data_IF_928843687656
#
_entry.id   IF_928843687656
#
_cell.length_a   1.000
_cell.length_b   1.000
_cell.length_c   1.000
_cell.angle_alpha   90.00
_cell.angle_beta   90.00
_cell.angle_gamma   90.00
#
_symmetry.space_group_name_H-M   'P 1'
#
loop_
_entity.id
_entity.type
_entity.pdbx_description
1 polymer ?
#
# COMPACT_ATOMS: atom_id res chain seq x y z
N UNK A 1 4.88 12.08 22.38
CA UNK A 1 4.28 12.97 22.51
C UNK A 1 3.20 13.19 23.42
N UNK A 2 2.91 14.06 24.21
CA UNK A 2 1.81 14.40 25.45
C UNK A 2 0.29 13.75 24.61
N UNK A 3 -0.66 13.09 25.16
CA UNK A 3 -2.22 13.70 24.98
C UNK A 3 -2.21 15.12 24.42
N UNK A 4 -3.31 14.65 23.30
CA UNK A 4 -3.50 16.67 23.04
C UNK A 4 -4.32 16.94 24.04
N UNK A 5 -4.45 18.15 23.88
CA UNK A 5 -5.04 19.28 24.50
C UNK A 5 -6.53 18.99 23.84
N UNK A 6 -7.80 19.37 25.40
CA UNK A 6 -9.18 19.19 24.58
C UNK A 6 -9.27 20.54 23.07
N UNK A 7 -8.98 21.17 23.14
CA UNK A 7 -8.28 22.43 22.71
C UNK A 7 -8.22 21.95 21.09
N UNK A 8 -6.95 21.20 21.17
CA UNK A 8 -6.37 21.30 19.68
C UNK A 8 -7.64 20.06 19.10
N UNK A 9 -8.12 19.07 20.32
CA UNK A 9 -9.57 17.82 19.70
C UNK A 9 -10.29 18.36 19.18
N UNK A 10 -10.93 19.39 19.36
CA UNK A 10 -12.25 20.27 19.13
C UNK A 10 -11.43 20.95 17.77
N UNK A 11 -10.36 21.72 17.61
CA UNK A 11 -10.00 22.05 16.30
C UNK A 11 -9.67 21.23 15.44
N UNK A 12 -9.40 19.96 15.74
CA UNK A 12 -9.06 18.62 14.55
C UNK A 12 -10.15 18.47 14.40
N UNK A 13 -11.42 18.35 15.60
CA UNK A 13 -12.51 17.57 14.78
C UNK A 13 -13.59 19.11 13.86
N UNK A 14 -13.43 20.11 13.96
CA UNK A 14 -13.71 20.97 13.36
C UNK A 14 -13.36 21.28 11.80
N UNK A 15 -11.97 20.19 11.52
CA UNK A 15 -11.29 20.81 10.26
C UNK A 15 -11.12 18.96 10.02
N UNK A 16 -12.17 18.02 10.41
CA UNK A 16 -11.47 16.75 10.00
C UNK A 16 -11.88 16.39 8.31
N UNK A 17 -10.98 16.33 7.63
CA UNK A 17 -11.73 16.18 6.34
C UNK A 17 -12.21 15.03 5.92
N UNK A 18 -13.31 15.46 5.26
CA UNK A 18 -14.52 14.30 4.90
C UNK A 18 -14.13 13.82 3.71
N UNK A 19 -14.12 12.44 3.77
CA UNK A 19 -13.48 11.71 2.38
C UNK A 19 -14.88 11.21 1.44
N UNK A 20 -14.61 11.68 0.18
CA UNK A 20 -15.11 10.92 -1.12
C UNK A 20 -14.92 9.87 -1.51
N UNK A 21 -15.53 8.61 -1.71
CA UNK A 21 -15.12 7.29 -2.19
C UNK A 21 -15.71 6.67 -3.75
N UNK A 22 -14.50 6.48 -4.43
CA UNK A 22 -14.80 5.88 -5.42
C UNK A 22 -15.80 4.39 -5.65
N UNK A 23 -16.99 4.53 -6.59
CA UNK A 23 -18.08 3.30 -6.13
C UNK A 23 -17.67 2.29 -7.02
N UNK A 24 -16.57 2.53 -7.54
CA UNK A 24 -15.99 1.25 -8.51
C UNK A 24 -14.78 0.63 -7.58
N UNK A 25 -14.64 0.59 -6.39
CA UNK A 25 -13.59 -0.12 -5.95
C UNK A 25 -14.13 -1.43 -4.70
N UNK A 26 -13.61 -2.43 -5.09
CA UNK A 26 -14.16 -3.63 -4.15
C UNK A 26 -14.29 -3.27 -2.78
N UNK A 27 -13.71 -2.29 -2.28
CA UNK A 27 -13.72 -1.85 -0.68
C UNK A 27 -14.78 -1.12 -0.41
N UNK A 28 -15.27 -0.57 -1.28
CA UNK A 28 -16.18 0.60 -1.06
C UNK A 28 -17.83 -0.28 -0.92
N UNK A 29 -17.91 -1.36 -1.40
CA UNK A 29 -19.14 -2.46 -1.59
C UNK A 29 -18.78 -2.82 -0.18
N UNK A 30 -17.99 -2.72 0.76
CA UNK A 30 -17.93 -3.66 2.08
C UNK A 30 -17.89 -2.33 3.28
N UNK A 31 -17.96 -0.85 2.79
CA UNK A 31 -17.51 0.14 3.55
C UNK A 31 -18.06 -0.30 5.07
N UNK A 32 -19.42 -0.25 4.83
CA UNK A 32 -20.31 -0.22 6.23
C UNK A 32 -20.01 -1.22 7.41
N UNK A 33 -19.64 -2.52 6.63
CA UNK A 33 -19.01 -3.64 7.14
C UNK A 33 -17.68 -3.72 7.87
N UNK A 34 -16.45 -2.88 7.04
CA UNK A 34 -15.38 -2.28 8.18
C UNK A 34 -15.74 -1.33 8.31
N UNK A 35 -16.51 -0.47 8.51
CA UNK A 35 -17.04 0.48 9.99
C UNK A 35 -17.41 -0.08 10.93
N UNK A 36 -18.19 -1.13 10.76
CA UNK A 36 -18.78 -1.57 12.22
C UNK A 36 -17.74 -2.21 12.90
N UNK A 37 -17.17 -3.15 11.99
CA UNK A 37 -15.71 -3.80 12.65
C UNK A 37 -14.77 -2.87 13.08
N UNK A 38 -14.23 -1.71 12.55
CA UNK A 38 -13.48 -0.76 13.57
C UNK A 38 -13.90 0.01 14.63
N UNK A 39 -15.14 -0.03 14.52
CA UNK A 39 -16.19 0.92 15.68
C UNK A 39 -15.85 -0.53 17.02
N UNK A 40 -16.51 -1.44 16.42
CA UNK A 40 -16.69 -2.51 17.57
C UNK A 40 -15.65 -3.35 18.19
N UNK A 41 -14.75 -3.75 17.04
CA UNK A 41 -13.14 -4.45 17.60
C UNK A 41 -11.77 -3.46 17.58
N UNK A 42 -11.01 -4.05 18.53
CA UNK A 42 -9.34 -3.18 18.84
C UNK A 42 -8.43 -3.27 17.66
N UNK A 43 -8.75 -4.65 17.18
CA UNK A 43 -7.78 -5.16 16.30
C UNK A 43 -9.18 -5.56 15.09
N UNK A 44 -8.81 -5.69 13.78
CA UNK A 44 -9.37 -5.44 13.04
C UNK A 44 -8.08 -6.55 11.75
N UNK A 45 -9.15 -7.33 10.68
CA UNK A 45 -8.00 -7.58 9.94
C UNK A 45 -8.55 -7.83 8.65
N UNK A 46 -7.99 -7.18 7.65
CA UNK A 46 -9.07 -6.87 6.09
C UNK A 46 -7.77 -7.11 5.25
N UNK A 47 -8.47 -8.63 4.36
CA UNK A 47 -7.97 -9.01 3.45
C UNK A 47 -8.60 -9.09 2.22
N UNK A 48 -7.89 -9.13 1.22
CA UNK A 48 -8.20 -8.81 0.05
C UNK A 48 -7.16 -8.80 -1.45
N UNK A 49 -7.62 -8.90 -2.83
CA UNK A 49 -6.53 -9.01 -3.97
C UNK A 49 -5.85 -6.91 -3.57
N UNK A 50 -4.29 -7.18 -4.79
CA UNK A 50 -3.83 -5.91 -4.96
C UNK A 50 -5.00 -5.29 -6.12
N UNK A 51 -5.16 -4.16 -5.54
CA UNK A 51 -5.47 -3.39 -6.67
C UNK A 51 -7.66 -3.07 -5.23
N UNK A 52 -7.60 -3.72 -4.76
CA UNK A 52 -8.74 -4.01 -4.44
C UNK A 52 -9.57 -2.34 -3.88
N UNK A 53 -8.08 -1.43 -3.20
CA UNK A 53 -8.36 -0.11 -3.08
C UNK A 53 -8.11 -0.24 -1.29
N UNK A 54 -7.62 -1.12 -0.57
CA UNK A 54 -7.42 -1.25 0.93
C UNK A 54 -6.40 0.01 1.22
N UNK A 55 -5.43 0.06 0.89
CA UNK A 55 -4.18 0.60 0.93
C UNK A 55 -4.90 2.45 1.00
N UNK A 56 -5.86 2.77 0.11
CA UNK A 56 -6.46 4.09 0.09
C UNK A 56 -7.46 4.62 0.43
N UNK A 57 -8.84 3.26 0.65
CA UNK A 57 -9.60 4.17 1.33
C UNK A 57 -9.99 3.21 2.81
N UNK A 58 -9.29 2.69 3.30
CA UNK A 58 -9.16 2.21 4.88
C UNK A 58 -9.23 3.38 5.65
N UNK A 59 -7.95 3.78 5.36
CA UNK A 59 -7.35 5.69 5.84
C UNK A 59 -8.77 6.41 5.66
N UNK A 60 -9.21 6.57 4.82
CA UNK A 60 -10.11 7.61 4.70
C UNK A 60 -11.53 6.97 5.47
N UNK A 61 -11.63 5.31 5.54
CA UNK A 61 -12.58 5.04 6.02
C UNK A 61 -12.59 5.47 7.97
N UNK A 62 -11.46 5.38 8.28
CA UNK A 62 -10.87 5.63 9.68
C UNK A 62 -10.94 7.78 9.95
N UNK A 63 -10.73 8.22 9.30
CA UNK A 63 -10.85 9.21 9.01
C UNK A 63 -12.63 9.87 8.90
N UNK A 64 -13.57 9.26 8.74
CA UNK A 64 -14.69 9.35 8.48
C UNK A 64 -15.48 8.70 9.86
N UNK A 65 -14.81 7.92 10.55
CA UNK A 65 -14.87 7.22 12.04
C UNK A 65 -14.36 7.83 13.13
N UNK A 66 -13.64 9.36 12.54
CA UNK A 66 -13.30 10.56 13.61
C UNK A 66 -12.03 9.47 13.88
N UNK A 67 -11.11 9.10 13.63
CA UNK A 67 -9.77 8.85 13.76
C UNK A 67 -8.97 9.61 13.41
N UNK A 68 -7.54 9.58 13.89
CA UNK A 68 -6.91 10.49 13.25
C UNK A 68 -7.39 11.98 14.47
N UNK A 69 -7.96 11.66 14.61
CA UNK A 69 -8.51 13.21 16.31
C UNK A 69 -7.66 13.44 17.05
N UNK A 70 -7.81 12.13 17.63
CA UNK A 70 -6.85 12.07 19.33
C UNK A 70 -5.46 11.72 19.43
N UNK A 71 -5.32 11.37 18.00
CA UNK A 71 -3.28 11.20 17.70
C UNK A 71 -3.63 11.18 16.25
N UNK A 72 -2.41 10.24 16.06
CA UNK A 72 -2.33 10.27 14.25
C UNK A 72 -2.49 8.88 13.38
N UNK A 73 -3.39 8.90 12.49
CA UNK A 73 -3.54 7.64 11.26
C UNK A 73 -2.19 6.98 11.42
N UNK A 74 -1.65 6.29 11.68
CA UNK A 74 -0.16 5.83 11.41
C UNK A 74 -0.34 4.67 10.47
N UNK A 75 0.09 4.97 8.86
CA UNK A 75 -0.06 3.86 8.01
C UNK A 75 0.92 3.01 7.63
N UNK A 76 1.33 2.44 7.91
CA UNK A 76 2.77 1.65 7.06
C UNK A 76 2.68 1.18 5.80
N UNK A 77 3.75 0.88 5.41
CA UNK A 77 4.11 0.96 3.65
C UNK A 77 5.57 -0.05 3.77
N UNK A 78 5.68 -1.37 3.18
CA UNK A 78 7.44 -1.96 3.55
C UNK A 78 8.12 -1.27 2.35
N UNK A 79 7.47 -0.15 1.30
CA UNK A 79 8.76 0.55 0.60
C UNK A 79 8.53 1.86 0.65
N UNK A 80 9.47 2.76 0.54
CA UNK A 80 9.37 4.06 0.78
C UNK A 80 8.80 4.73 -0.31
N UNK A 81 9.25 4.37 -1.87
CA UNK A 81 8.51 4.84 -3.16
C UNK A 81 6.64 4.58 -2.65
N UNK A 82 6.24 3.44 -2.37
CA UNK A 82 4.70 2.93 -2.10
C UNK A 82 4.18 4.09 -0.83
N UNK A 83 4.72 4.77 0.33
CA UNK A 83 4.62 5.73 1.24
C UNK A 83 4.38 6.86 0.73
N UNK A 84 5.13 7.45 0.15
CA UNK A 84 5.14 8.68 -0.85
C UNK A 84 4.71 8.38 -1.77
N UNK A 85 3.84 7.34 -2.68
CA UNK A 85 3.50 7.62 -3.56
C UNK A 85 1.27 7.45 -3.20
N UNK A 86 1.32 6.50 -2.09
CA UNK A 86 -0.14 6.39 -1.33
C UNK A 86 -0.75 7.79 -0.57
N UNK A 87 0.67 8.30 -0.10
CA UNK A 87 0.20 9.50 0.53
C UNK A 87 -0.56 10.70 -0.19
N UNK A 88 0.64 10.72 -1.75
CA UNK A 88 0.13 11.67 -2.75
C UNK A 88 -1.25 10.98 -3.41
N UNK A 89 -1.35 9.52 -3.34
CA UNK A 89 -2.98 9.54 -3.80
C UNK A 89 -4.00 10.19 -2.81
N UNK A 90 -3.91 9.74 -1.63
CA UNK A 90 -5.05 9.97 -0.38
C UNK A 90 -4.86 11.56 -0.37
N UNK A 91 -3.83 12.42 -0.27
CA UNK A 91 -4.24 13.69 -0.30
C UNK A 91 -5.09 14.18 -1.33
N UNK A 92 -4.82 13.57 -2.98
CA UNK A 92 -5.46 13.90 -3.87
C UNK A 92 -6.86 14.01 -3.59
N UNK A 93 -7.01 12.40 -3.55
CA UNK A 93 -8.54 12.30 -2.92
C UNK A 93 -9.20 12.97 -2.26
N UNK A 94 -8.76 13.27 -1.13
CA UNK A 94 -8.91 14.66 0.22
C UNK A 94 -9.12 15.80 -0.28
N UNK A 95 -8.83 16.17 -1.37
CA UNK A 95 -8.32 17.81 -2.23
C UNK A 95 -7.87 18.39 -1.02
N UNK A 96 -6.88 17.71 -0.68
CA UNK A 96 -5.45 18.35 0.27
C UNK A 96 -4.19 18.37 -0.55
N UNK A 97 -2.81 19.02 0.05
CA UNK A 97 -1.50 19.10 -0.38
C UNK A 97 -1.03 18.15 0.84
N UNK A 98 -0.27 17.41 0.23
CA UNK A 98 0.66 16.63 0.88
C UNK A 98 1.51 17.25 1.68
N UNK A 99 1.14 17.07 3.41
CA UNK A 99 1.97 17.65 4.36
C UNK A 99 0.95 18.67 4.92
N UNK A 100 -0.31 18.28 4.71
CA UNK A 100 -1.44 18.92 5.06
C UNK A 100 -1.81 18.12 6.32
N UNK A 101 -3.75 17.32 5.56
CA UNK A 101 -4.45 16.34 5.96
C UNK A 101 -3.37 14.64 6.50
N UNK A 102 -2.78 14.89 5.28
CA UNK A 102 -2.40 13.41 4.33
C UNK A 102 -0.63 13.86 4.85
N UNK A 103 0.31 13.35 5.05
CA UNK A 103 1.64 13.75 5.06
C UNK A 103 2.54 12.19 5.14
N UNK A 104 3.92 12.38 5.09
CA UNK A 104 4.36 10.85 5.04
C UNK A 104 6.37 11.46 5.58
N UNK A 105 6.47 9.73 6.31
CA UNK A 105 7.54 10.08 6.73
C UNK A 105 8.34 8.66 6.68
N UNK A 106 9.52 8.81 6.03
CA UNK A 106 10.21 7.97 5.55
C UNK A 106 12.24 7.94 5.60
N UNK A 107 12.92 7.73 5.55
CA UNK A 107 14.36 7.88 6.29
C UNK A 107 14.92 8.86 5.54
N UNK A 108 15.09 9.99 6.31
CA UNK A 108 15.97 11.29 5.45
C UNK A 108 14.98 12.21 4.82
N UNK A 109 13.43 11.64 4.77
CA UNK A 109 12.37 12.90 4.30
C UNK A 109 11.53 13.20 5.31
N UNK A 110 10.91 13.96 5.53
CA UNK A 110 9.32 14.06 6.38
C UNK A 110 8.29 15.43 5.81
N UNK A 111 7.32 15.02 5.89
CA UNK A 111 6.44 15.92 4.76
C UNK A 111 5.17 15.78 5.99
N UNK A 112 5.60 15.92 7.21
CA UNK A 112 4.29 16.44 7.76
C UNK A 112 4.00 17.73 8.27
N UNK A 113 2.62 18.17 8.98
CA UNK A 113 2.65 19.64 9.75
C UNK A 113 1.58 18.83 11.03
N UNK A 114 1.45 19.99 12.08
CA UNK A 114 0.58 20.13 13.06
C UNK A 114 -1.11 19.48 12.62
N UNK A 115 -1.42 19.55 11.09
CA UNK A 115 -2.85 19.58 10.49
C UNK A 115 -2.95 18.51 10.04
N UNK A 116 -1.67 17.35 10.33
CA UNK A 116 -1.79 15.75 9.62
C UNK A 116 -2.70 14.93 10.37
N UNK A 117 -3.12 14.11 9.61
CA UNK A 117 -4.41 13.67 10.42
C UNK A 117 -3.89 11.62 10.03
N UNK A 118 -3.54 11.85 8.68
CA UNK A 118 -2.54 10.25 8.42
C UNK A 118 -1.06 10.62 8.05
N UNK A 119 -0.82 9.75 8.51
CA UNK A 119 1.11 9.96 8.29
C UNK A 119 1.11 8.33 7.65
N UNK A 120 1.39 8.62 6.41
CA UNK A 120 2.33 7.38 5.66
C UNK A 120 3.63 7.29 5.89
N UNK A 121 4.13 5.81 6.15
CA UNK A 121 5.62 5.91 6.51
C UNK A 121 6.15 4.48 6.46
N UNK A 122 7.51 4.03 6.48
CA UNK A 122 7.85 3.00 6.54
C UNK A 122 7.90 1.95 7.86
N UNK A 123 7.89 0.76 7.51
CA UNK A 123 7.65 -0.18 9.10
C UNK A 123 9.32 0.53 9.76
N UNK A 124 10.16 0.33 9.27
CA UNK A 124 11.37 0.64 9.51
C UNK A 124 11.21 1.94 10.67
N UNK A 125 10.57 3.19 9.94
CA UNK A 125 10.31 4.60 10.61
C UNK A 125 9.23 4.13 12.38
N UNK A 126 8.20 3.63 11.69
CA UNK A 126 7.48 3.18 13.02
C UNK A 126 7.84 2.34 14.07
N UNK A 127 8.93 1.43 13.39
CA UNK A 127 9.62 0.63 14.14
C UNK A 127 10.76 1.31 15.30
N UNK A 128 11.36 2.58 14.43
CA UNK A 128 12.15 3.27 15.13
C UNK A 128 12.09 4.17 16.39
N UNK A 129 10.54 4.37 16.03
CA UNK A 129 9.31 5.80 16.72
C UNK A 129 9.15 4.62 17.86
N UNK A 130 9.23 3.55 18.49
CA UNK A 130 9.14 2.49 19.49
C UNK A 130 10.29 3.03 20.65
N UNK A 131 11.34 2.93 20.06
CA UNK A 131 12.14 3.57 20.48
C UNK A 131 12.33 4.79 21.58
N UNK A 132 11.48 6.07 21.22
CA UNK A 132 11.51 6.74 21.75
C UNK A 132 10.07 7.39 22.31
N UNK A 133 9.01 6.67 21.68
CA UNK A 133 7.51 6.79 21.77
C UNK A 133 7.05 4.96 22.38
N UNK A 134 7.74 4.30 23.47
CA UNK A 134 7.52 2.71 23.45
C UNK A 134 5.93 2.92 23.86
N UNK A 135 5.00 3.52 23.97
CA UNK A 135 3.42 3.45 24.46
C UNK A 135 3.13 4.08 23.07
N UNK A 136 3.86 4.44 22.01
CA UNK A 136 3.02 4.78 20.44
C UNK A 136 2.06 5.99 20.77
N UNK A 137 2.27 6.85 21.81
CA UNK A 137 1.26 7.81 21.83
C UNK A 137 0.68 8.90 20.95
N UNK A 138 1.45 9.42 19.94
CA UNK A 138 1.46 10.03 19.13
C UNK A 138 -0.30 9.43 18.15
N UNK A 139 -0.20 7.98 18.26
CA UNK A 139 -1.13 7.60 17.39
C UNK A 139 -2.11 7.31 18.26
N UNK A 140 -3.53 6.97 17.81
CA UNK A 140 -4.73 6.51 18.27
C UNK A 140 -5.25 5.47 17.23
N UNK A 141 -4.70 5.50 15.92
CA UNK A 141 -4.60 4.00 15.24
C UNK A 141 -3.83 3.98 14.17
N UNK A 142 -3.32 2.64 14.53
CA UNK A 142 -2.22 1.96 13.49
C UNK A 142 -3.03 0.96 12.02
N UNK A 143 -2.16 1.20 11.04
CA UNK A 143 -2.98 0.08 10.00
C UNK A 143 -1.04 -0.47 9.89
N UNK A 144 -0.89 -1.67 9.53
CA UNK A 144 -0.26 -2.07 9.21
C UNK A 144 -0.58 -2.80 7.78
N UNK A 145 -0.07 -2.03 6.63
CA UNK A 145 -0.20 -2.54 5.56
C UNK A 145 1.02 -3.18 4.83
N UNK A 146 0.34 -4.62 3.83
CA UNK A 146 1.25 -5.00 2.93
C UNK A 146 1.63 -6.36 4.01
N UNK A 147 1.13 -7.02 5.41
CA UNK A 147 1.12 -7.30 6.26
C UNK A 147 2.10 -8.80 5.66
N UNK A 148 1.45 -8.92 4.41
CA UNK A 148 2.37 -11.19 3.94
C UNK A 148 3.01 -10.46 3.73
N UNK A 149 3.79 -9.29 3.54
CA UNK A 149 5.32 -8.97 2.77
C UNK A 149 6.23 -9.60 4.01
N UNK A 150 7.17 -10.75 3.49
CA UNK A 150 8.18 -11.45 4.64
C UNK A 150 9.16 -10.58 5.34
N UNK A 151 8.57 -9.49 5.97
CA UNK A 151 10.05 -8.51 6.03
C UNK A 151 9.78 -8.39 7.51
N UNK A 152 11.22 -8.46 8.44
CA UNK A 152 11.57 -9.28 9.78
C UNK A 152 10.87 -7.92 10.29
N UNK A 153 10.96 -6.35 9.79
CA UNK A 153 10.15 -5.22 10.47
C UNK A 153 8.96 -5.26 10.68
N UNK A 154 8.17 -5.84 9.77
CA UNK A 154 6.48 -6.04 9.96
C UNK A 154 6.20 -7.42 11.09
N UNK A 155 7.23 -8.41 11.10
CA UNK A 155 7.14 -9.68 12.16
C UNK A 155 7.22 -8.82 13.59
N UNK A 156 8.66 -8.03 13.65
CA UNK A 156 8.89 -7.39 15.17
C UNK A 156 7.90 -6.69 15.37
N UNK A 157 7.46 -5.29 14.46
CA UNK A 157 5.82 -5.00 14.79
C UNK A 157 4.96 -5.16 15.17
N UNK A 158 4.65 -6.17 14.55
CA UNK A 158 3.31 -7.07 15.30
C UNK A 158 3.44 -7.65 16.68
N UNK A 159 4.82 -8.26 16.50
CA UNK A 159 5.14 -8.98 17.87
C UNK A 159 4.99 -8.02 19.26
N UNK A 160 5.63 -6.35 18.92
CA UNK A 160 5.71 -5.37 19.57
C UNK A 160 4.33 -4.85 19.88
N UNK A 161 3.47 -4.44 18.71
CA UNK A 161 2.40 -3.90 18.90
C UNK A 161 0.63 -4.98 19.96
N UNK A 162 1.41 -6.91 19.55
CA UNK A 162 0.80 -7.48 20.32
C UNK A 162 0.54 -7.24 22.06
N UNK A 163 1.63 -6.62 22.26
CA UNK A 163 2.32 -6.55 23.76
C UNK A 163 1.61 -5.09 23.92
N UNK A 164 1.60 -4.22 23.00
CA UNK A 164 1.14 -2.88 23.44
C UNK A 164 -0.57 -3.14 23.61
N UNK A 165 -1.05 -3.77 22.48
CA UNK A 165 -2.41 -3.42 22.74
C UNK A 165 -3.38 -3.59 23.79
N UNK A 166 -2.70 -4.62 25.06
CA UNK A 166 -3.52 -4.92 26.25
C UNK A 166 -3.36 -3.04 27.28
N UNK A 167 -1.78 -2.50 26.96
CA UNK A 167 -1.79 -1.30 28.13
C UNK A 167 -1.81 0.06 27.48
N UNK A 168 -2.68 -0.03 25.87
CA UNK A 168 -3.20 0.91 25.02
C UNK A 168 -4.89 0.55 24.39
N UNK A 169 -5.49 0.24 25.25
CA UNK A 169 -7.19 -0.16 25.36
C UNK A 169 -7.59 1.22 24.16
N UNK A 170 -7.10 2.12 24.00
CA UNK A 170 -7.15 3.14 23.02
C UNK A 170 -6.89 3.52 21.95
N UNK A 171 -5.49 2.51 21.73
CA UNK A 171 -5.33 2.25 20.44
C UNK A 171 -5.82 1.20 19.51
N UNK A 172 -6.26 2.05 18.18
CA UNK A 172 -7.07 0.67 17.02
C UNK A 172 -6.22 0.29 16.13
N UNK A 173 -5.74 -1.10 16.30
CA UNK A 173 -5.11 -2.00 14.44
C UNK A 173 -5.98 -2.02 13.90
N UNK A 174 -5.29 -1.89 12.43
CA UNK A 174 -5.59 -2.52 11.53
C UNK A 174 -4.86 -3.10 10.82
N UNK A 175 -4.86 -4.66 10.65
CA UNK A 175 -3.86 -5.32 9.95
C UNK A 175 -4.53 -5.72 8.30
N UNK A 176 -3.49 -4.95 7.01
CA UNK A 176 -3.96 -5.37 5.85
C UNK A 176 -3.11 -6.14 4.98
N UNK A 177 -3.64 -7.61 4.21
CA UNK A 177 -3.44 -8.71 3.54
C UNK A 177 -3.82 -9.19 1.98
N UNK A 178 -2.69 -8.99 1.39
CA UNK A 178 -2.91 -9.32 -0.10
C UNK A 178 -3.70 -10.87 -0.14
N UNK A 179 -2.86 -11.91 0.86
CA UNK A 179 -3.16 -13.01 0.64
C UNK A 179 -4.25 -14.06 1.72
N UNK A 180 -4.51 -15.23 1.98
CA UNK A 180 -4.97 -15.83 2.35
C UNK A 180 -5.09 -16.43 3.75
N UNK A 181 -3.11 -15.53 4.27
CA UNK A 181 -3.12 -15.80 5.57
C UNK A 181 -3.65 -14.88 6.88
N UNK A 182 -4.66 -14.28 5.99
CA UNK A 182 -5.85 -13.72 7.36
C UNK A 182 -5.50 -14.85 8.32
N UNK A 183 -6.15 -15.92 8.68
CA UNK A 183 -5.99 -16.74 9.97
C UNK A 183 -4.94 -16.34 10.82
N UNK A 184 -4.25 -16.62 10.02
CA UNK A 184 -2.92 -16.14 11.35
C UNK A 184 -2.72 -15.31 11.94
N UNK A 185 -3.26 -14.23 11.16
CA UNK A 185 -3.15 -13.05 11.52
C UNK A 185 -4.34 -12.84 13.08
N UNK A 186 -4.85 -13.47 12.52
CA UNK A 186 -6.29 -13.34 13.06
C UNK A 186 -5.97 -14.07 14.52
N UNK A 187 -5.54 -14.95 14.56
CA UNK A 187 -5.29 -16.26 15.56
C UNK A 187 -4.01 -15.10 16.43
N UNK A 188 -2.95 -14.94 15.55
CA UNK A 188 -1.80 -14.12 16.42
C UNK A 188 -2.50 -12.57 17.31
N UNK A 189 -4.05 -12.09 17.08
CA UNK A 189 -4.53 -11.47 17.66
C UNK A 189 -5.71 -11.83 18.25
N UNK A 190 -5.96 -12.68 18.88
CA UNK A 190 -7.36 -13.49 19.64
C UNK A 190 -8.24 -13.52 19.13
N UNK A 191 -7.84 -14.44 17.29
CA UNK A 191 -9.02 -14.24 16.95
C UNK A 191 -10.00 -12.92 16.63
N UNK A 192 -9.25 -12.29 16.51
CA UNK A 192 -9.38 -10.67 15.52
C UNK A 192 -10.56 -10.39 14.14
N UNK A 193 -11.22 -10.33 14.20
CA UNK A 193 -12.39 -10.12 12.80
C UNK A 193 -11.65 -10.08 12.03
N UNK A 194 -12.07 -10.97 10.76
CA UNK A 194 -11.80 -10.99 9.38
C UNK A 194 -12.53 -10.48 8.65
N UNK A 195 -12.22 -9.31 7.52
CA UNK A 195 -12.78 -8.98 6.64
C UNK A 195 -12.10 -9.13 5.10
N UNK A 196 -13.42 -9.87 4.05
CA UNK A 196 -12.44 -10.79 3.20
C UNK A 196 -13.29 -9.36 1.98
N UNK A 197 -12.33 -8.58 1.53
CA UNK A 197 -12.40 -7.57 0.25
C UNK A 197 -12.33 -8.41 -1.40
N UNK A 198 -13.27 -9.01 -2.15
CA UNK A 198 -12.65 -9.97 -2.98
C UNK A 198 -12.45 -8.75 -4.40
N UNK A 199 -11.69 -8.76 -4.78
CA UNK A 199 -11.41 -7.76 -6.08
C UNK A 199 -12.30 -9.04 -7.15
N UNK A 200 -12.46 -8.39 -8.23
CA UNK A 200 -12.80 -8.49 -9.83
C UNK A 200 -11.29 -9.13 -10.05
N UNK A 201 -11.23 -10.50 -10.37
CA UNK A 201 -10.42 -11.37 -10.87
C UNK A 201 -11.11 -11.16 -11.93
N UNK A 202 -10.18 -11.21 -13.73
CA UNK A 202 -10.85 -11.60 -15.08
C UNK A 202 -9.74 -12.12 -15.01
N UNK A 203 -10.48 -13.79 -15.96
CA UNK A 203 -9.61 -14.84 -15.97
C UNK A 203 -8.34 -14.64 -16.60
N UNK A 204 -7.14 -14.90 -16.08
CA UNK A 204 -5.78 -14.86 -16.75
C UNK A 204 -5.36 -16.27 -17.68
N UNK A 205 -5.32 -16.20 -19.10
CA UNK A 205 -4.48 -17.11 -19.99
C UNK A 205 -3.21 -17.29 -19.59
N UNK A 206 -2.28 -18.47 -19.27
CA UNK A 206 -0.96 -18.80 -18.89
C UNK A 206 -0.69 -19.05 -20.19
N UNK A 207 0.45 -18.51 -20.66
CA UNK A 207 1.08 -19.22 -22.16
C UNK A 207 2.52 -19.68 -21.99
N UNK A 208 3.24 -20.72 -21.85
CA UNK A 208 4.46 -21.13 -21.68
C UNK A 208 5.20 -21.57 -22.33
N UNK A 209 6.39 -20.50 -22.87
CA UNK A 209 7.28 -20.68 -24.30
C UNK A 209 8.39 -20.92 -23.67
N UNK A 210 9.38 -22.38 -23.70
CA UNK A 210 10.64 -22.25 -23.57
C UNK A 210 11.86 -21.75 -23.89
N UNK A 211 12.53 -21.36 -23.66
CA UNK A 211 13.65 -20.65 -24.45
C UNK A 211 14.41 -22.24 -24.62
N UNK A 212 15.12 -22.45 -26.25
CA UNK A 212 15.52 -23.30 -26.34
C UNK A 212 17.04 -23.56 -25.44
N UNK A 213 17.42 -24.39 -25.11
CA UNK A 213 18.35 -25.11 -23.90
C UNK A 213 19.66 -24.87 -24.15
N UNK A 214 20.33 -24.28 -25.60
CA UNK A 214 21.57 -24.01 -26.29
C UNK A 214 22.04 -22.24 -25.94
N UNK A 215 20.79 -21.86 -25.74
CA UNK A 215 21.11 -20.08 -26.21
C UNK A 215 21.34 -19.70 -24.99
N UNK A 216 21.98 -19.49 -23.76
CA UNK A 216 22.21 -18.76 -22.84
C UNK A 216 22.41 -17.25 -22.51
N UNK A 217 22.65 -16.73 -24.17
CA UNK A 217 23.12 -15.46 -24.18
C UNK A 217 21.90 -14.31 -23.63
N UNK A 218 23.04 -13.26 -23.05
CA UNK A 218 21.83 -12.03 -22.91
C UNK A 218 20.84 -11.84 -23.91
N UNK A 219 21.53 -11.97 -25.25
CA UNK A 219 20.80 -11.28 -26.83
C UNK A 219 19.42 -12.49 -26.76
N UNK A 220 19.23 -13.65 -26.14
CA UNK A 220 17.85 -14.11 -25.94
C UNK A 220 16.92 -14.08 -25.46
N UNK A 221 17.43 -13.47 -24.38
CA UNK A 221 16.42 -13.02 -23.24
C UNK A 221 15.62 -12.25 -23.90
N UNK A 222 16.63 -11.18 -24.01
CA UNK A 222 15.81 -9.54 -25.16
C UNK A 222 14.88 -10.24 -26.41
N UNK A 223 15.27 -11.04 -27.27
CA UNK A 223 14.57 -11.22 -28.23
C UNK A 223 13.55 -12.28 -28.30
N UNK A 224 13.32 -12.88 -27.03
CA UNK A 224 12.47 -13.95 -26.56
C UNK A 224 10.78 -12.67 -25.95
N UNK A 225 11.27 -11.52 -25.25
CA UNK A 225 11.18 -10.53 -25.11
C UNK A 225 10.10 -9.61 -26.08
N UNK A 226 11.19 -9.48 -27.04
CA UNK A 226 10.31 -8.86 -28.38
C UNK A 226 9.43 -10.01 -29.43
N UNK A 227 9.74 -10.93 -28.88
CA UNK A 227 8.65 -12.07 -29.48
C UNK A 227 7.44 -11.91 -28.73
N UNK A 228 7.00 -12.03 -27.56
CA UNK A 228 6.32 -11.96 -26.47
C UNK A 228 5.22 -10.69 -26.93
N UNK A 229 6.16 -9.46 -26.73
CA UNK A 229 5.77 -8.10 -27.00
C UNK A 229 4.38 -7.95 -28.16
N UNK A 230 6.01 -8.49 -29.95
CA UNK A 230 4.74 -8.99 -31.26
C UNK A 230 3.18 -9.19 -31.29
N UNK A 231 3.61 -10.57 -30.19
CA UNK A 231 2.28 -11.52 -30.03
C UNK A 231 0.85 -10.55 -29.17
N UNK A 232 1.52 -9.85 -28.13
CA UNK A 232 0.80 -9.24 -27.27
C UNK A 232 -0.23 -8.25 -28.37
N UNK A 233 0.66 -7.64 -28.87
CA UNK A 233 0.19 -6.60 -29.57
C UNK A 233 -0.59 -6.71 -30.91
N UNK A 234 -0.74 -7.69 -31.39
CA UNK A 234 -1.21 -8.61 -32.23
C UNK A 234 -2.68 -9.20 -31.82
N UNK A 235 -2.66 -9.66 -30.45
CA UNK A 235 -4.05 -10.08 -29.71
C UNK A 235 -4.62 -9.00 -29.88
N UNK A 236 -4.32 -7.31 -29.40
CA UNK A 236 -4.88 -6.61 -29.42
C UNK A 236 -4.87 -5.26 -28.67
N UNK A 237 -5.61 -4.25 -28.06
CA UNK A 237 -4.94 -3.29 -27.66
C UNK A 237 -5.24 -3.27 -25.77
N UNK A 238 -3.63 -3.09 -25.49
CA UNK A 238 -3.83 -3.66 -24.06
C UNK A 238 -2.07 -3.01 -23.59
N UNK A 239 -2.25 -2.59 -22.27
CA UNK A 239 -0.94 -2.17 -21.67
C UNK A 239 0.21 -3.64 -21.11
N UNK A 240 1.12 -3.70 -21.49
CA UNK A 240 2.47 -4.76 -21.03
C UNK A 240 3.29 -4.91 -20.20
N UNK A 241 3.40 -5.71 -19.04
CA UNK A 241 4.06 -5.36 -18.03
C UNK A 241 5.20 -6.13 -18.06
N UNK A 242 6.26 -6.28 -18.01
CA UNK A 242 8.03 -6.91 -17.96
C UNK A 242 8.42 -7.06 -17.13
N UNK A 243 8.82 -8.55 -16.19
CA UNK A 243 9.27 -8.18 -15.19
C UNK A 243 10.88 -8.79 -15.44
N UNK A 244 11.71 -7.83 -14.93
CA UNK A 244 13.24 -8.22 -15.20
C UNK A 244 14.26 -8.31 -14.00
N UNK A 245 15.19 -8.73 -13.78
CA UNK A 245 16.27 -8.80 -12.60
C UNK A 245 16.96 -7.75 -12.29
N UNK A 246 17.00 -6.93 -12.76
CA UNK A 246 17.78 -5.67 -12.72
C UNK A 246 17.88 -4.70 -13.48
N UNK A 247 17.90 -3.27 -12.57
CA UNK A 247 18.23 -1.75 -13.49
C UNK A 247 19.08 -1.95 -15.00
N UNK A 248 20.39 -2.95 -15.23
CA UNK A 248 20.90 -3.22 -16.22
C UNK A 248 19.85 -3.63 -17.60
N UNK A 249 19.09 -4.84 -17.04
CA UNK A 249 18.28 -5.56 -17.96
C UNK A 249 17.22 -4.92 -18.21
N UNK A 250 16.69 -4.01 -17.68
CA UNK A 250 15.26 -3.43 -17.39
C UNK A 250 15.83 -1.78 -19.08
N UNK A 251 17.09 -1.52 -18.69
CA UNK A 251 17.33 -0.30 -19.75
C UNK A 251 17.86 -1.15 -20.79
N UNK A 252 18.39 -1.88 -21.19
CA UNK A 252 19.10 -2.67 -22.01
C UNK A 252 17.53 -2.80 -22.82
N UNK A 253 16.53 -3.69 -22.49
CA UNK A 253 15.00 -4.13 -22.98
C UNK A 253 14.63 -3.22 -23.24
N UNK A 254 14.51 -1.90 -22.66
CA UNK A 254 13.83 -0.82 -23.00
C UNK A 254 14.45 -0.21 -24.50
N UNK A 255 16.02 0.02 -24.45
CA UNK A 255 16.34 0.32 -25.64
C UNK A 255 15.95 -0.54 -26.99
N UNK A 256 16.11 -2.11 -26.89
CA UNK A 256 15.79 -2.57 -27.88
C UNK A 256 14.79 -3.10 -28.02
N UNK A 257 13.26 -2.44 -26.90
CA UNK A 257 12.32 -2.03 -27.47
C UNK A 257 11.78 -1.07 -28.29
N UNK A 258 12.56 0.02 -28.22
CA UNK A 258 12.36 1.14 -28.62
C UNK A 258 13.22 1.12 -30.39
N UNK A 259 13.93 0.20 -30.62
CA UNK A 259 14.64 0.47 -31.47
C UNK A 259 13.72 -0.74 -32.30
N UNK A 260 12.88 -1.56 -32.06
CA UNK A 260 12.22 -2.62 -32.83
C UNK A 260 11.30 -2.05 -33.48
N UNK A 261 10.74 -2.31 -35.11
CA UNK A 261 9.97 -2.08 -35.61
C UNK A 261 8.50 -3.05 -35.31
N UNK A 262 7.56 -2.51 -34.75
CA UNK A 262 6.51 -3.57 -34.73
C UNK A 262 5.55 -3.36 -35.84
N UNK A 263 5.24 -4.78 -36.64
CA UNK A 263 4.79 -5.19 -37.51
C UNK A 263 2.82 -4.56 -37.62
N UNK A 264 2.44 -4.23 -36.33
CA UNK A 264 0.66 -4.32 -36.03
C UNK A 264 0.67 -3.04 -35.25
N UNK A 265 1.52 -2.26 -35.25
CA UNK A 265 1.49 -1.16 -34.17
C UNK A 265 -0.23 -0.02 -34.36
N UNK A 266 -1.11 -0.07 -34.06
CA UNK A 266 -2.17 0.72 -34.15
C UNK A 266 -2.25 2.02 -33.65
N UNK A 267 -1.20 2.67 -32.40
CA UNK A 267 -1.25 3.06 -31.89
C UNK A 267 0.18 3.43 -31.45
N UNK A 268 1.09 4.86 -30.96
CA UNK A 268 2.11 5.12 -30.78
C UNK A 268 2.23 4.09 -29.02
N UNK A 269 3.68 3.31 -28.94
CA UNK A 269 3.86 3.06 -27.92
C UNK A 269 5.18 3.86 -26.70
N UNK A 270 4.77 3.95 -25.58
CA UNK A 270 5.18 4.44 -24.51
C UNK A 270 5.82 3.47 -23.53
N UNK A 271 7.24 4.04 -23.71
CA UNK A 271 8.05 2.84 -22.87
C UNK A 271 8.48 3.71 -21.48
N UNK A 272 7.83 3.09 -19.90
CA UNK A 272 7.93 3.37 -18.93
C UNK A 272 8.92 2.10 -18.00
N UNK A 273 10.36 1.93 -18.19
CA UNK A 273 10.90 1.67 -17.74
C UNK A 273 10.94 1.80 -16.12
N UNK A 274 10.59 1.04 -15.04
CA UNK A 274 10.83 1.17 -13.35
C UNK A 274 11.80 0.58 -12.85
N UNK A 275 12.73 0.86 -12.06
CA UNK A 275 13.43 0.06 -11.10
C UNK A 275 13.79 0.93 -9.89
N UNK A 276 14.18 0.32 -8.39
CA UNK A 276 14.75 0.94 -7.61
C UNK A 276 15.59 1.60 -8.27
N UNK A 277 15.81 2.78 -7.54
CA UNK A 277 17.37 3.24 -7.13
C UNK A 277 17.27 3.27 -5.79
N UNK A 278 18.70 2.24 -5.35
CA UNK A 278 19.03 2.56 -4.32
C UNK A 278 19.93 4.49 -3.69
N UNK A 279 18.67 5.18 -3.35
CA UNK A 279 19.99 6.68 -3.01
C UNK A 279 20.24 6.50 -1.37
#
# INVERSE_FOLDING_TARGET
>A
MKKLSPDVITSRLANLPQPSYAEDLPVHARREEIKRAIENHQVVIICGETGSGKTTQIPKICLELKRGVTGLIGHTQPRRIAARTVAARIAAELNSAVGQAVGYKIRFTDKISPDTYVKLMTDGILLAETQSDPLLQAYDTLIIDEAHERSLNIDFLLGYIKQLLPKRPDLKLIVTSATIDAQRFSGHFNDAPVIEVTGRLYPVEICYRPLLADDEEDNDMQRAILHAVDELIALGPGDILVFLPGEREIRETAETLRKHHFNYLRSVLYWLPMWLKLH
#
